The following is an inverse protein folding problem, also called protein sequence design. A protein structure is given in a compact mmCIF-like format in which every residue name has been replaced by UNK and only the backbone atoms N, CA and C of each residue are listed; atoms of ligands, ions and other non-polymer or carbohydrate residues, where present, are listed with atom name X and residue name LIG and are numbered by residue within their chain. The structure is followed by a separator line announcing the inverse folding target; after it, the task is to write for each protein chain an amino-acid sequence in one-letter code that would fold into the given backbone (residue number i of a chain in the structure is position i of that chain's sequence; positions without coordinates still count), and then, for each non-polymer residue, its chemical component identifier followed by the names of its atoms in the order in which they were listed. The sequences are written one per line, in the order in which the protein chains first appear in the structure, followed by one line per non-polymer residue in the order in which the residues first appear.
data_IF_521761646929
#
_entry.id   IF_521761646929
#
_cell.length_a   1.000
_cell.length_b   1.000
_cell.length_c   1.000
_cell.angle_alpha   90.00
_cell.angle_beta   90.00
_cell.angle_gamma   90.00
#
_symmetry.space_group_name_H-M   'P 1'
#
loop_
_entity.id
_entity.type
_entity.pdbx_description
1 polymer ?
#
# COMPACT_ATOMS: atom_id res chain seq x y z
N UNK A 1 -37.35 88.31 -45.34
CA UNK A 1 -36.37 88.17 -45.68
C UNK A 1 -35.82 87.40 -44.49
N UNK A 2 -36.38 86.05 -45.01
CA UNK A 2 -34.93 84.51 -44.31
C UNK A 2 -34.35 85.45 -43.08
N UNK A 3 -34.04 84.49 -42.05
CA UNK A 3 -33.87 82.96 -41.86
C UNK A 3 -34.42 82.04 -40.32
N UNK A 4 -34.77 80.93 -40.90
CA UNK A 4 -34.95 80.00 -39.74
C UNK A 4 -33.95 79.04 -38.88
N UNK A 5 -34.31 79.05 -37.48
CA UNK A 5 -32.90 78.20 -36.51
C UNK A 5 -32.90 77.29 -37.00
N UNK A 6 -31.80 76.20 -37.45
CA UNK A 6 -31.89 75.08 -37.50
C UNK A 6 -30.59 74.52 -36.24
N UNK A 7 -31.09 74.14 -35.29
CA UNK A 7 -30.32 73.43 -34.01
C UNK A 7 -30.08 71.75 -35.09
N UNK A 8 -28.77 71.25 -35.35
CA UNK A 8 -28.37 70.12 -35.45
C UNK A 8 -28.10 69.27 -34.82
N UNK A 9 -28.42 68.27 -34.43
CA UNK A 9 -28.48 66.89 -33.59
C UNK A 9 -27.24 66.32 -33.82
N UNK A 10 -26.42 66.13 -33.03
CA UNK A 10 -25.09 65.82 -32.55
C UNK A 10 -25.29 64.30 -32.69
N UNK A 11 -24.62 63.48 -33.44
CA UNK A 11 -24.63 61.71 -34.01
C UNK A 11 -23.76 61.55 -32.35
N UNK A 12 -24.44 60.49 -32.25
CA UNK A 12 -23.76 59.55 -30.41
C UNK A 12 -23.51 58.26 -31.02
N UNK A 13 -21.85 58.33 -30.48
CA UNK A 13 -21.45 57.25 -30.88
C UNK A 13 -22.28 55.64 -30.49
N UNK A 14 -22.58 55.04 -31.61
CA UNK A 14 -22.50 53.38 -31.45
C UNK A 14 -21.73 52.55 -30.28
N UNK A 15 -22.46 52.18 -29.44
CA UNK A 15 -20.97 51.23 -28.78
C UNK A 15 -20.59 49.58 -29.60
N UNK A 16 -19.62 49.99 -29.81
CA UNK A 16 -19.19 48.37 -30.27
C UNK A 16 -19.47 47.06 -29.55
N UNK A 17 -20.39 46.64 -30.17
CA UNK A 17 -20.88 45.46 -29.87
C UNK A 17 -20.29 44.23 -30.24
N UNK A 18 -18.92 44.05 -29.68
CA UNK A 18 -18.75 43.15 -30.32
C UNK A 18 -17.20 42.44 -29.49
N UNK A 19 -17.12 42.41 -28.63
CA UNK A 19 -16.25 41.77 -27.81
C UNK A 19 -16.36 40.52 -26.81
N UNK A 20 -17.76 40.46 -26.67
CA UNK A 20 -18.13 39.57 -25.63
C UNK A 20 -18.33 37.76 -26.21
N UNK A 21 -18.56 38.33 -27.46
CA UNK A 21 -18.79 36.31 -27.85
C UNK A 21 -17.39 35.61 -28.43
N UNK A 22 -16.64 36.36 -28.06
CA UNK A 22 -14.99 35.77 -28.20
C UNK A 22 -14.30 35.48 -26.98
N UNK A 23 -14.96 36.31 -25.66
CA UNK A 23 -14.37 35.67 -24.36
C UNK A 23 -15.37 34.13 -23.68
N UNK A 24 -16.40 33.91 -24.24
CA UNK A 24 -17.34 32.86 -23.70
C UNK A 24 -16.75 31.30 -24.83
N UNK A 25 -15.99 31.21 -25.36
CA UNK A 25 -14.82 29.97 -25.62
C UNK A 25 -13.59 29.75 -25.17
N UNK A 26 -13.23 31.43 -24.98
CA UNK A 26 -11.88 30.96 -24.12
C UNK A 26 -12.07 31.24 -23.22
N UNK A 27 -13.12 31.69 -22.13
CA UNK A 27 -13.59 31.34 -20.70
C UNK A 27 -14.12 29.37 -21.16
N UNK A 28 -14.55 28.67 -21.55
CA UNK A 28 -15.19 27.51 -21.67
C UNK A 28 -13.68 26.64 -21.48
N UNK A 29 -13.01 27.27 -22.28
CA UNK A 29 -11.74 25.95 -22.90
C UNK A 29 -10.76 26.17 -21.49
N UNK A 30 -10.32 27.66 -20.91
CA UNK A 30 -9.88 27.68 -19.73
C UNK A 30 -10.51 26.87 -18.31
N UNK A 31 -11.70 26.43 -18.41
CA UNK A 31 -12.64 25.97 -17.52
C UNK A 31 -12.23 24.17 -17.85
N UNK A 32 -12.56 24.07 -19.25
CA UNK A 32 -12.31 22.71 -19.48
C UNK A 32 -10.86 22.38 -19.29
N UNK A 33 -9.93 22.75 -19.36
CA UNK A 33 -8.56 22.72 -18.82
C UNK A 33 -8.17 22.87 -17.67
N UNK A 34 -8.56 23.67 -17.04
CA UNK A 34 -9.01 23.54 -15.66
C UNK A 34 -9.12 22.22 -14.56
N UNK A 35 -10.54 21.86 -15.28
CA UNK A 35 -11.57 20.49 -14.99
C UNK A 35 -10.40 19.41 -15.43
N UNK A 36 -9.60 19.61 -16.44
CA UNK A 36 -9.10 18.25 -17.08
C UNK A 36 -7.91 18.12 -16.25
N UNK A 37 -7.36 19.56 -15.78
CA UNK A 37 -6.38 19.59 -15.07
C UNK A 37 -6.46 19.03 -13.49
N UNK A 38 -7.51 19.60 -12.65
CA UNK A 38 -8.04 18.99 -11.42
C UNK A 38 -8.09 17.62 -11.28
N UNK A 39 -8.54 17.01 -12.72
CA UNK A 39 -9.17 15.23 -12.88
C UNK A 39 -7.38 14.60 -12.42
N UNK A 40 -6.68 14.98 -14.00
CA UNK A 40 -5.54 14.75 -13.82
C UNK A 40 -4.87 14.61 -12.43
N UNK A 41 -4.59 15.48 -11.61
CA UNK A 41 -4.26 15.54 -10.25
C UNK A 41 -5.21 14.94 -9.24
N UNK A 42 -6.19 15.00 -9.09
CA UNK A 42 -7.18 13.71 -8.58
C UNK A 42 -7.21 12.48 -8.50
N UNK A 43 -6.84 12.13 -10.20
CA UNK A 43 -5.80 10.73 -10.71
C UNK A 43 -4.50 10.10 -9.71
N UNK A 44 -3.90 11.70 -10.29
CA UNK A 44 -2.24 11.05 -9.49
C UNK A 44 -1.82 10.75 -7.95
N UNK A 45 -2.93 11.83 -7.73
CA UNK A 45 -3.12 11.58 -6.05
C UNK A 45 -4.12 10.56 -5.64
N UNK A 46 -4.73 9.35 -6.19
CA UNK A 46 -5.31 8.87 -5.98
C UNK A 46 -4.64 7.51 -6.58
N UNK A 47 -3.39 7.48 -6.82
CA UNK A 47 -3.07 6.17 -7.47
C UNK A 47 -2.15 5.49 -6.55
N UNK A 48 -2.85 4.27 -6.60
CA UNK A 48 -2.63 3.46 -5.11
C UNK A 48 -1.60 2.46 -5.94
N UNK A 49 -0.98 3.15 -7.41
CA UNK A 49 -0.14 2.22 -7.90
C UNK A 49 1.62 2.34 -7.28
N UNK A 50 1.49 3.48 -6.32
CA UNK A 50 2.83 4.08 -5.77
C UNK A 50 3.16 2.74 -4.54
N UNK A 51 1.86 2.04 -3.85
CA UNK A 51 2.13 0.84 -2.98
C UNK A 51 2.36 -0.26 -3.35
N UNK A 52 1.97 -0.30 -4.56
CA UNK A 52 2.30 -1.48 -5.59
C UNK A 52 3.82 -1.64 -6.12
N UNK A 53 4.80 -0.59 -6.02
CA UNK A 53 5.40 -0.37 -6.52
C UNK A 53 6.84 -0.51 -5.83
N UNK A 54 6.13 -0.58 -4.33
CA UNK A 54 7.56 -0.47 -3.41
C UNK A 54 8.02 -1.17 -2.57
N UNK A 55 6.68 -2.57 -3.00
CA UNK A 55 6.74 -3.50 -1.93
C UNK A 55 7.07 -4.95 -3.03
N UNK A 56 6.98 -5.17 -4.38
CA UNK A 56 7.73 -5.89 -5.78
C UNK A 56 9.06 -6.16 -5.31
N UNK A 57 8.60 -7.71 -4.72
CA UNK A 57 10.19 -8.51 -4.64
C UNK A 57 10.69 -8.83 -6.01
N UNK A 58 11.92 -8.91 -6.49
CA UNK A 58 12.41 -9.66 -7.75
C UNK A 58 12.21 -11.06 -7.56
N UNK A 59 11.62 -11.49 -8.19
CA UNK A 59 11.66 -13.14 -8.70
C UNK A 59 12.06 -13.89 -9.63
N UNK A 60 13.38 -14.33 -9.24
CA UNK A 60 14.42 -14.51 -9.91
C UNK A 60 13.61 -16.55 -10.30
N UNK A 61 14.70 -17.04 -11.53
CA UNK A 61 13.62 -18.53 -11.82
C UNK A 61 14.14 -19.70 -10.19
N UNK A 62 14.66 -19.38 -9.68
CA UNK A 62 15.15 -19.72 -8.43
C UNK A 62 14.05 -20.04 -7.57
N UNK A 63 13.61 -18.95 -7.65
CA UNK A 63 12.14 -18.48 -6.75
C UNK A 63 10.70 -19.17 -7.22
N UNK A 64 11.02 -19.05 -8.97
CA UNK A 64 9.39 -20.17 -9.23
C UNK A 64 9.66 -21.54 -9.13
N UNK A 65 11.26 -21.70 -9.33
CA UNK A 65 11.42 -23.55 -9.34
C UNK A 65 10.99 -23.86 -7.65
N UNK A 66 11.50 -23.00 -6.43
CA UNK A 66 10.86 -23.30 -5.52
C UNK A 66 9.29 -23.14 -4.81
N UNK A 67 8.86 -22.85 -6.03
CA UNK A 67 7.04 -22.40 -6.31
C UNK A 67 6.49 -21.21 -5.52
N UNK A 68 7.35 -20.33 -5.25
CA UNK A 68 7.00 -19.10 -4.77
C UNK A 68 6.18 -18.26 -5.94
N UNK A 69 5.17 -18.24 -5.49
CA UNK A 69 3.84 -17.43 -6.13
C UNK A 69 3.47 -16.14 -6.23
N UNK A 70 3.94 -15.03 -6.45
CA UNK A 70 3.52 -13.55 -6.27
C UNK A 70 2.22 -13.43 -6.33
N UNK A 71 1.67 -12.87 -5.26
CA UNK A 71 0.10 -12.87 -4.69
C UNK A 71 -0.15 -10.99 -4.53
N UNK A 72 -1.27 -10.50 -5.11
CA UNK A 72 -1.51 -9.06 -4.88
C UNK A 72 -1.35 -8.64 -3.70
N UNK A 73 -0.94 -7.20 -3.43
CA UNK A 73 -1.65 -6.70 -2.00
C UNK A 73 -2.21 -6.62 -1.55
N UNK A 74 -3.42 -6.92 -1.92
CA UNK A 74 -4.85 -6.87 -1.08
C UNK A 74 -5.22 -8.46 -1.23
N UNK A 75 -4.51 -9.72 -1.59
CA UNK A 75 -4.90 -10.86 -1.50
C UNK A 75 -5.90 -11.32 -0.27
N UNK A 76 -5.10 -10.76 0.88
CA UNK A 76 -5.34 -11.16 2.13
C UNK A 76 -6.66 -10.12 2.93
N UNK A 77 -6.96 -9.18 1.98
CA UNK A 77 -8.21 -8.20 2.80
C UNK A 77 -9.33 -8.71 3.02
N UNK A 78 -9.84 -9.68 2.40
CA UNK A 78 -11.08 -10.28 2.68
C UNK A 78 -11.07 -11.71 4.18
N UNK A 79 -9.12 -11.82 4.51
CA UNK A 79 -9.15 -12.84 5.25
C UNK A 79 -9.42 -12.28 6.79
N UNK A 80 -9.97 -12.90 7.43
CA UNK A 80 -10.27 -12.50 8.52
C UNK A 80 -8.48 -12.98 9.75
N UNK A 81 -7.91 -12.17 10.02
CA UNK A 81 -6.73 -11.78 11.01
C UNK A 81 -7.04 -13.06 11.92
N UNK A 82 -5.87 -14.32 12.16
CA UNK A 82 -5.36 -15.17 13.09
C UNK A 82 -5.13 -14.65 14.24
N UNK A 83 -6.03 -15.22 15.47
CA UNK A 83 -5.62 -15.03 17.13
C UNK A 83 -3.84 -15.15 17.08
N UNK A 84 -3.11 -13.62 17.54
CA UNK A 84 -1.51 -14.33 17.80
C UNK A 84 -1.60 -15.50 18.42
N UNK A 85 -1.94 -16.33 19.46
CA UNK A 85 -1.59 -17.19 20.16
C UNK A 85 -1.89 -18.48 18.80
N UNK A 86 -2.75 -18.59 17.94
CA UNK A 86 -3.06 -19.69 16.98
C UNK A 86 -2.05 -19.39 15.85
N UNK A 87 -0.89 -18.21 15.21
CA UNK A 87 -0.14 -18.30 14.43
C UNK A 87 1.17 -19.21 14.91
N UNK A 88 1.82 -19.41 13.50
CA UNK A 88 3.02 -20.15 13.40
C UNK A 88 4.08 -19.62 12.38
N UNK A 89 4.95 -18.70 12.92
CA UNK A 89 5.67 -17.97 12.29
C UNK A 89 7.15 -18.52 12.39
N UNK A 90 8.04 -18.21 11.22
CA UNK A 90 8.78 -18.72 10.99
C UNK A 90 9.40 -17.61 10.54
N UNK A 91 10.99 -16.89 10.76
CA UNK A 91 11.60 -15.62 10.51
C UNK A 91 12.79 -16.07 9.64
N UNK A 92 12.99 -15.81 8.70
CA UNK A 92 14.26 -16.54 7.88
C UNK A 92 14.97 -15.06 7.17
N UNK A 93 16.52 -14.79 7.66
CA UNK A 93 17.42 -13.73 6.99
C UNK A 93 17.56 -14.12 5.71
N UNK A 94 17.01 -13.49 4.40
CA UNK A 94 17.17 -13.18 3.05
C UNK A 94 18.28 -12.09 2.85
N UNK A 95 18.77 -11.25 3.72
CA UNK A 95 19.63 -9.93 3.55
C UNK A 95 20.78 -9.80 4.52
N UNK A 96 21.57 -10.62 4.22
CA UNK A 96 22.87 -10.93 5.07
C UNK A 96 23.12 -10.14 6.22
N UNK A 97 22.42 -9.64 7.02
CA UNK A 97 22.66 -9.14 8.30
C UNK A 97 22.05 -10.16 9.42
N UNK A 98 23.74 -10.51 10.15
CA UNK A 98 23.95 -11.64 11.05
C UNK A 98 23.14 -11.45 12.43
N UNK A 99 22.29 -11.99 13.22
CA UNK A 99 21.52 -11.81 13.73
C UNK A 99 20.12 -11.30 14.25
N UNK A 100 19.91 -11.17 12.37
CA UNK A 100 18.46 -9.69 12.25
C UNK A 100 17.06 -10.73 12.63
N UNK A 101 17.03 -12.01 11.96
CA UNK A 101 16.42 -12.88 12.44
C UNK A 101 15.60 -13.35 13.46
N UNK A 102 16.81 -13.26 14.30
CA UNK A 102 16.48 -13.45 15.93
C UNK A 102 16.12 -12.47 16.85
N UNK A 103 16.49 -12.02 16.01
CA UNK A 103 16.27 -10.26 17.25
C UNK A 103 14.73 -9.78 16.72
N UNK A 104 13.88 -9.86 15.16
CA UNK A 104 12.59 -10.01 14.84
C UNK A 104 11.56 -11.05 15.25
N UNK A 105 11.83 -12.59 15.45
CA UNK A 105 11.73 -14.01 16.10
C UNK A 105 11.58 -13.22 17.33
N UNK A 106 11.74 -12.66 18.47
CA UNK A 106 11.81 -12.50 19.61
C UNK A 106 10.78 -10.66 19.70
N UNK A 107 11.15 -9.96 19.00
CA UNK A 107 10.02 -9.02 18.76
C UNK A 107 8.82 -9.74 18.48
N UNK A 108 8.47 -10.27 17.82
CA UNK A 108 7.39 -10.81 17.24
C UNK A 108 6.82 -12.25 18.21
N UNK A 109 7.66 -12.29 18.96
CA UNK A 109 7.33 -13.61 20.58
C UNK A 109 6.53 -12.17 21.48
N UNK A 110 7.46 -11.37 22.09
CA UNK A 110 6.80 -10.36 22.59
C UNK A 110 5.65 -9.74 22.52
N UNK A 111 5.20 -9.65 21.05
CA UNK A 111 3.94 -9.14 20.40
C UNK A 111 2.72 -10.15 20.64
N UNK A 112 2.87 -11.66 20.48
CA UNK A 112 2.26 -12.17 20.92
C UNK A 112 2.31 -13.79 19.95
N UNK A 113 2.99 -13.35 18.98
CA UNK A 113 3.03 -14.36 18.23
C UNK A 113 3.64 -15.52 18.38
N UNK A 114 3.18 -17.05 17.95
CA UNK A 114 4.02 -17.90 18.31
C UNK A 114 4.84 -18.27 17.36
N UNK A 115 6.13 -18.95 17.76
CA UNK A 115 7.20 -19.43 17.00
C UNK A 115 6.71 -20.96 16.40
N UNK A 116 7.06 -21.03 14.99
CA UNK A 116 7.20 -22.26 14.60
C UNK A 116 7.68 -23.58 14.57
N UNK A 117 8.05 -23.45 16.14
CA UNK A 117 8.54 -24.78 16.53
C UNK A 117 10.57 -24.54 16.67
N UNK A 118 10.94 -25.66 16.44
CA UNK A 118 12.57 -25.44 17.06
C UNK A 118 13.56 -25.10 15.34
N UNK A 119 12.33 -24.59 14.47
CA UNK A 119 13.17 -24.03 13.04
C UNK A 119 12.43 -22.60 12.86
N UNK A 120 12.09 -22.12 13.91
CA UNK A 120 11.49 -20.64 13.77
C UNK A 120 12.12 -19.65 13.49
N UNK A 121 13.59 -19.66 13.15
CA UNK A 121 14.59 -18.86 12.88
C UNK A 121 15.88 -19.30 11.98
N UNK A 122 15.69 -18.86 10.98
CA UNK A 122 16.86 -19.45 9.90
C UNK A 122 17.10 -18.44 9.13
N UNK A 123 18.13 -18.87 7.66
CA UNK A 123 18.62 -18.18 6.64
C UNK A 123 17.94 -18.53 5.72
N UNK A 124 17.05 -17.81 4.71
CA UNK A 124 15.97 -18.26 3.60
C UNK A 124 17.34 -18.81 2.43
N UNK A 125 16.77 -20.38 2.62
CA UNK A 125 17.01 -20.87 1.38
C UNK A 125 16.85 -20.80 -0.05
N UNK A 126 16.13 -20.04 -0.25
CA UNK A 126 16.02 -19.42 -2.08
C UNK A 126 16.81 -18.34 -2.03
N UNK A 127 16.52 -17.20 -1.75
CA UNK A 127 17.61 -15.86 -2.30
C UNK A 127 18.86 -15.93 -1.00
N UNK A 128 19.16 -16.79 -0.40
CA UNK A 128 20.03 -17.16 0.86
C UNK A 128 20.66 -15.47 1.24
N UNK A 129 20.87 -14.52 0.80
CA UNK A 129 21.56 -12.97 1.56
C UNK A 129 20.85 -11.99 0.63
N UNK A 130 20.15 -12.12 -0.41
CA UNK A 130 20.40 -10.98 -1.76
C UNK A 130 18.64 -10.96 -2.33
N UNK A 131 18.04 -10.85 -1.11
CA UNK A 131 15.95 -10.23 -1.39
C UNK A 131 15.91 -8.75 -1.07
N UNK A 132 16.56 -8.35 -2.81
CA UNK A 132 16.66 -6.57 -2.44
C UNK A 132 15.15 -6.55 -2.96
N UNK A 133 14.53 -6.22 -1.53
CA UNK A 133 13.47 -5.23 -0.96
C UNK A 133 12.90 -5.33 0.35
N UNK A 134 11.91 -4.94 0.48
CA UNK A 134 11.52 -5.30 1.96
C UNK A 134 11.27 -6.50 2.40
N UNK A 135 11.14 -7.62 2.05
CA UNK A 135 10.84 -8.80 2.37
C UNK A 135 9.59 -9.51 2.02
N UNK A 136 9.55 -10.69 2.08
CA UNK A 136 8.48 -11.27 2.06
C UNK A 136 7.64 -12.43 2.81
N UNK A 137 5.93 -12.21 3.32
CA UNK A 137 5.24 -12.81 4.02
C UNK A 137 4.74 -14.07 2.70
N UNK A 138 5.66 -15.95 3.25
CA UNK A 138 5.76 -16.99 2.39
C UNK A 138 4.19 -17.77 2.98
N UNK A 139 3.41 -17.75 2.52
CA UNK A 139 2.08 -18.88 3.35
C UNK A 139 1.71 -19.38 1.96
N UNK A 140 0.59 -21.10 2.77
CA UNK A 140 -0.12 -21.80 2.03
C UNK A 140 -1.25 -21.45 2.28
N UNK A 141 -1.98 -22.21 1.70
CA UNK A 141 -4.02 -22.00 2.01
C UNK A 141 -4.09 -22.02 3.50
N UNK A 142 -3.71 -22.97 4.16
CA UNK A 142 -3.87 -23.26 5.91
C UNK A 142 -3.53 -21.98 6.30
N UNK A 143 -2.57 -21.31 5.66
CA UNK A 143 -1.11 -20.04 6.82
C UNK A 143 -2.01 -18.86 6.15
N UNK A 144 -3.28 -18.85 5.66
CA UNK A 144 -3.72 -17.41 5.33
C UNK A 144 -3.98 -16.41 6.80
N UNK A 145 -4.46 -16.54 7.49
CA UNK A 145 -5.06 -16.35 8.77
C UNK A 145 -4.08 -15.68 9.11
N UNK A 146 -2.97 -16.48 9.32
CA UNK A 146 -1.88 -16.48 10.20
C UNK A 146 -0.96 -15.04 9.17
N UNK A 147 -0.54 -15.51 8.17
CA UNK A 147 0.00 -14.36 7.01
C UNK A 147 -1.05 -13.24 7.07
N UNK A 148 -2.10 -13.24 7.42
CA UNK A 148 -2.77 -12.02 7.66
C UNK A 148 -2.61 -11.03 8.92
N UNK A 149 -2.47 -11.84 10.36
CA UNK A 149 -2.31 -11.07 11.03
C UNK A 149 -0.78 -10.63 11.21
N UNK A 150 0.11 -11.58 10.69
CA UNK A 150 1.72 -10.87 10.41
C UNK A 150 1.50 -9.63 9.58
N UNK A 151 0.68 -9.81 8.07
CA UNK A 151 0.81 -8.40 7.43
C UNK A 151 0.42 -6.90 8.31
N UNK A 152 -0.27 -7.31 9.34
CA UNK A 152 -0.77 -6.07 10.17
C UNK A 152 0.80 -5.19 10.94
N UNK A 153 1.79 -6.57 11.27
CA UNK A 153 3.00 -6.03 11.87
C UNK A 153 4.24 -5.87 10.85
N UNK A 154 3.84 -6.36 9.62
CA UNK A 154 4.64 -6.08 8.53
C UNK A 154 4.15 -5.65 6.87
N UNK A 155 3.32 -4.63 7.08
CA UNK A 155 2.83 -4.12 6.23
C UNK A 155 3.18 -3.79 4.76
N UNK A 156 4.58 -3.71 4.65
CA UNK A 156 5.25 -3.18 3.63
C UNK A 156 6.48 -4.90 3.08
N UNK A 157 5.97 -5.99 3.08
CA UNK A 157 5.95 -7.20 2.58
C UNK A 157 4.89 -7.53 1.61
N UNK A 158 5.96 -8.13 0.85
CA UNK A 158 4.96 -8.76 -0.72
C UNK A 158 4.60 -9.98 0.02
N UNK A 159 3.28 -10.63 -0.62
CA UNK A 159 2.67 -11.71 -0.16
C UNK A 159 2.71 -12.51 -0.98
N UNK A 160 3.20 -14.15 -0.37
CA UNK A 160 3.56 -14.60 -1.54
C UNK A 160 2.84 -16.00 -0.83
N UNK A 161 2.55 -17.26 -2.25
CA UNK A 161 2.44 -18.67 -2.02
C UNK A 161 3.30 -19.51 -2.06
N UNK A 162 3.39 -20.39 -1.49
CA UNK A 162 4.48 -21.36 -2.06
C UNK A 162 3.82 -23.04 -1.64
N UNK A 163 2.54 -22.72 -1.82
CA UNK A 163 2.05 -23.75 -2.03
C UNK A 163 2.16 -25.05 -1.11
N UNK A 164 2.47 -25.09 0.37
CA UNK A 164 2.89 -25.21 1.53
C UNK A 164 1.29 -25.88 2.15
N UNK A 165 1.32 -27.03 2.76
CA UNK A 165 0.08 -27.13 3.28
C UNK A 165 -0.45 -27.46 4.84
N UNK A 166 0.54 -26.76 5.01
CA UNK A 166 0.11 -26.48 6.34
C UNK A 166 -0.05 -24.83 7.02
N UNK A 167 -0.03 -24.96 8.30
CA UNK A 167 -0.34 -23.42 8.74
C UNK A 167 0.82 -22.49 9.31
N UNK A 168 1.78 -22.78 8.77
CA UNK A 168 3.34 -22.15 9.10
C UNK A 168 3.46 -21.04 8.04
N UNK A 169 3.28 -19.79 8.84
CA UNK A 169 3.84 -18.14 7.81
C UNK A 169 5.15 -18.01 8.11
N UNK A 170 6.04 -17.87 7.11
CA UNK A 170 7.67 -17.65 6.89
C UNK A 170 7.83 -15.85 6.41
N UNK A 171 8.85 -14.88 7.55
CA UNK A 171 8.80 -13.94 7.41
C UNK A 171 10.15 -13.60 6.82
N UNK A 172 10.30 -14.02 5.89
CA UNK A 172 11.58 -13.62 4.54
C UNK A 172 11.98 -12.24 4.95
N UNK A 173 13.00 -11.71 5.32
CA UNK A 173 13.13 -10.04 5.77
C UNK A 173 14.42 -9.74 4.40
N UNK A 174 14.27 -9.08 3.60
CA UNK A 174 14.39 -8.49 2.31
C UNK A 174 15.96 -7.80 2.49
N UNK A 175 16.67 -7.25 2.45
CA UNK A 175 17.54 -5.82 2.02
C UNK A 175 17.50 -4.91 2.17
N UNK A 176 16.27 -4.19 2.43
CA UNK A 176 15.56 -3.21 2.64
C UNK A 176 14.61 -3.36 3.95
N UNK A 177 14.77 -4.29 4.14
CA UNK A 177 13.69 -4.55 5.56
C UNK A 177 14.86 -3.75 6.93
N UNK A 178 13.39 -2.69 7.74
CA UNK A 178 13.70 -1.87 8.42
C UNK A 178 13.32 -2.82 9.89
N UNK A 179 12.56 -2.51 9.99
CA UNK A 179 11.85 -2.72 11.29
C UNK A 179 10.28 -3.57 10.90
N UNK A 180 9.24 -3.87 12.02
CA UNK A 180 7.99 -4.17 12.03
C UNK A 180 7.45 -2.73 12.11
N UNK A 181 5.97 -3.10 11.90
CA UNK A 181 5.38 -1.49 12.08
C UNK A 181 5.38 -1.09 13.50
N UNK A 182 5.07 0.38 13.89
CA UNK A 182 4.85 0.88 15.34
C UNK A 182 3.55 1.66 15.29
N UNK A 183 2.84 1.78 13.71
CA UNK A 183 1.52 2.37 14.19
C UNK A 183 0.55 2.04 15.02
N UNK A 184 -0.08 2.80 15.71
CA UNK A 184 -1.18 2.90 16.77
C UNK A 184 -2.16 1.77 16.31
N UNK A 185 -2.55 1.95 15.15
CA UNK A 185 -3.81 1.18 14.10
C UNK A 185 -2.85 -0.13 14.40
N UNK A 186 -1.58 -0.70 14.05
CA UNK A 186 -1.16 -1.88 13.72
C UNK A 186 -1.32 -2.63 15.08
N UNK A 187 -0.79 -1.80 16.05
CA UNK A 187 -0.74 -2.29 17.60
C UNK A 187 -1.65 -2.58 17.90
N UNK A 188 -2.60 -1.98 17.98
CA UNK A 188 -3.95 -1.87 18.57
C UNK A 188 -4.73 -2.91 17.86
N UNK A 189 -4.66 -3.01 16.66
CA UNK A 189 -5.02 -4.54 16.05
C UNK A 189 -4.56 -5.61 16.35
N UNK A 190 -3.21 -5.58 16.89
CA UNK A 190 -2.59 -6.72 17.08
C UNK A 190 -2.73 -6.91 18.50
N UNK A 191 -3.24 -6.03 19.42
CA UNK A 191 -3.32 -5.83 20.95
C UNK A 191 -5.01 -7.02 20.60
N UNK A 192 -5.51 -6.21 20.35
CA UNK A 192 -7.19 -7.45 20.59
C UNK A 192 -6.96 -9.04 19.66
N UNK A 193 -6.44 -8.76 19.06
CA UNK A 193 -5.83 -10.37 18.26
C UNK A 193 -5.25 -10.99 19.58
N UNK A 194 -3.98 -10.21 20.01
CA UNK A 194 -3.77 -10.80 21.39
C UNK A 194 -4.39 -11.26 22.75
N UNK A 195 -5.27 -10.67 22.75
CA UNK A 195 -5.94 -10.74 23.80
C UNK A 195 -7.68 -11.69 23.36
N UNK A 196 -7.50 -12.68 22.34
CA UNK A 196 -8.62 -13.38 21.65
C UNK A 196 -9.43 -12.49 21.07
N UNK A 197 -9.76 -11.01 20.78
CA UNK A 197 -11.00 -10.23 19.78
C UNK A 197 -10.38 -9.98 18.60
N UNK A 198 -11.58 -10.18 17.67
CA UNK A 198 -11.21 -9.32 16.35
C UNK A 198 -10.81 -7.85 16.32
N UNK A 199 -9.99 -6.70 15.91
CA UNK A 199 -10.40 -5.87 15.53
C UNK A 199 -11.59 -4.99 15.01
N UNK A 200 -11.64 -4.07 14.86
CA UNK A 200 -12.80 -3.29 14.43
C UNK A 200 -11.81 -3.17 12.49
N UNK A 201 -13.14 -2.76 11.50
CA UNK A 201 -12.81 -3.11 9.85
C UNK A 201 -11.98 -2.07 10.09
N UNK A 202 -12.48 -0.57 10.17
CA UNK A 202 -11.56 0.72 10.61
C UNK A 202 -10.18 0.45 11.02
N UNK A 203 -9.57 -0.04 12.02
CA UNK A 203 -8.38 -0.28 12.73
C UNK A 203 -7.73 -1.14 11.40
N UNK A 204 -8.34 -1.99 11.13
CA UNK A 204 -7.73 -2.95 9.91
C UNK A 204 -7.54 -2.36 9.03
N UNK A 205 -8.20 -1.48 8.76
CA UNK A 205 -8.15 -0.43 7.11
C UNK A 205 -7.06 0.82 7.44
N UNK A 206 -6.78 1.34 8.68
CA UNK A 206 -5.40 2.46 9.34
C UNK A 206 -4.57 1.74 9.47
N UNK A 207 -4.39 -0.10 9.59
CA UNK A 207 -3.67 -0.15 9.67
C UNK A 207 -2.73 -0.87 8.62
N UNK A 208 -3.48 -0.93 7.34
CA UNK A 208 -2.99 -1.42 6.00
C UNK A 208 -2.82 -0.31 5.32
N UNK A 209 -2.65 1.25 5.88
CA UNK A 209 -2.96 2.27 4.68
C UNK A 209 -1.35 2.69 5.14
N UNK A 210 -0.48 2.22 5.74
CA UNK A 210 1.25 2.99 5.85
C UNK A 210 2.10 2.67 4.99
N UNK A 211 2.44 3.73 4.09
CA UNK A 211 3.72 4.44 3.24
C UNK A 211 4.59 3.23 3.37
N UNK A 212 5.03 2.46 2.02
CA UNK A 212 6.16 1.85 1.91
C UNK A 212 6.50 2.60 0.46
#
# INVERSE_FOLDING_TARGET
MVVHLSTQATPSPTPARGLTRLRSPYVLFLVVVLVLGALVWAAALRGDDAATQAVACPLPPAAEEAGLEEESVDALDQVAPALLADTRIRVLNANGQSGQAGAVAAELAERGFQPAGSDAIGNDPVYGQALECHGQIRYGEAGRAAARSLSLAAPCMQLVTDGRTDGTVDLALGTTFSRLSDSTAAVGALDELKVGRQPISSELDAARAVSC
#
